data_IF_419099994541
#
_entry.id   IF_419099994541
#
_cell.length_a   1.000
_cell.length_b   1.000
_cell.length_c   1.000
_cell.angle_alpha   90.00
_cell.angle_beta   90.00
_cell.angle_gamma   90.00
#
_symmetry.space_group_name_H-M   'P 1'
#
loop_
_entity.id
_entity.type
_entity.pdbx_description
1 polymer ?
#
# COMPACT_ATOMS: atom_id res chain seq x y z
N UNK A 1 10.23 -8.58 19.08
CA UNK A 1 11.16 -9.61 18.93
C UNK A 1 10.49 -10.11 17.89
N UNK A 2 11.13 -10.93 16.78
CA UNK A 2 10.32 -10.66 15.26
C UNK A 2 10.39 -12.15 15.11
N UNK A 3 11.07 -13.05 15.76
CA UNK A 3 11.76 -14.59 15.62
C UNK A 3 12.27 -14.99 16.99
N UNK A 4 11.87 -16.48 16.87
CA UNK A 4 13.25 -17.30 17.87
C UNK A 4 13.01 -18.49 17.84
N UNK A 5 14.26 -18.66 17.88
CA UNK A 5 14.52 -19.81 17.51
C UNK A 5 14.87 -20.77 18.54
N UNK A 6 14.84 -22.00 18.71
CA UNK A 6 14.85 -22.87 19.57
C UNK A 6 16.00 -23.69 19.12
N UNK A 7 16.82 -24.05 20.20
CA UNK A 7 18.11 -25.36 19.82
C UNK A 7 18.31 -25.68 20.79
N UNK A 8 17.67 -27.19 20.64
CA UNK A 8 18.26 -28.47 21.35
C UNK A 8 19.51 -28.17 22.00
N UNK A 9 19.97 -28.74 23.53
CA UNK A 9 21.07 -29.04 24.13
C UNK A 9 21.86 -30.12 23.30
N UNK A 10 21.91 -30.46 22.43
CA UNK A 10 22.09 -31.86 21.96
C UNK A 10 23.94 -31.56 21.35
N UNK A 11 24.38 -32.16 21.44
CA UNK A 11 25.84 -32.14 21.08
C UNK A 11 25.35 -32.36 19.06
N UNK A 12 26.62 -31.54 18.96
CA UNK A 12 26.74 -31.61 17.21
C UNK A 12 27.12 -33.07 16.85
N UNK A 13 27.64 -34.01 17.79
CA UNK A 13 28.14 -35.26 17.17
C UNK A 13 27.26 -36.36 18.06
N UNK A 14 25.82 -35.83 18.22
CA UNK A 14 24.86 -37.26 18.63
C UNK A 14 24.35 -37.28 17.43
N UNK A 15 24.18 -38.97 17.83
CA UNK A 15 23.57 -39.89 16.69
C UNK A 15 22.37 -39.27 16.44
N UNK A 16 21.32 -38.64 17.32
CA UNK A 16 20.12 -37.94 16.78
C UNK A 16 20.22 -36.81 15.92
N UNK A 17 19.03 -36.38 15.00
CA UNK A 17 19.15 -35.68 13.90
C UNK A 17 18.58 -34.11 15.03
N UNK A 18 19.02 -33.50 15.10
CA UNK A 18 18.88 -31.83 15.69
C UNK A 18 18.06 -31.11 14.80
N UNK A 19 16.97 -30.83 15.53
CA UNK A 19 15.79 -30.44 15.11
C UNK A 19 15.66 -28.91 15.53
N UNK A 20 15.78 -28.12 14.66
CA UNK A 20 15.80 -26.21 14.74
C UNK A 20 14.32 -26.25 14.71
N UNK A 21 14.03 -25.28 15.51
CA UNK A 21 12.60 -24.95 15.41
C UNK A 21 12.53 -23.25 15.56
N UNK A 22 11.69 -22.76 14.27
CA UNK A 22 11.70 -21.49 14.31
C UNK A 22 10.46 -20.98 14.54
N UNK A 23 10.37 -19.89 15.58
CA UNK A 23 8.88 -19.32 16.08
C UNK A 23 8.67 -18.16 15.35
N UNK A 24 7.81 -17.55 14.67
CA UNK A 24 7.33 -16.24 14.06
C UNK A 24 6.54 -15.92 14.19
N UNK A 25 5.89 -14.51 14.64
CA UNK A 25 4.78 -14.40 14.61
C UNK A 25 3.90 -14.51 13.17
N UNK A 26 2.89 -14.90 13.19
CA UNK A 26 2.33 -15.14 12.24
C UNK A 26 1.46 -13.77 11.49
N UNK A 27 1.37 -13.79 10.67
CA UNK A 27 0.93 -12.46 9.53
C UNK A 27 1.62 -11.22 9.69
N UNK A 28 3.05 -11.16 9.95
CA UNK A 28 4.23 -10.17 10.40
C UNK A 28 5.19 -10.14 8.95
N UNK A 29 5.30 -9.47 8.01
CA UNK A 29 5.84 -8.88 7.15
C UNK A 29 7.34 -9.38 7.87
N UNK A 30 7.98 -8.25 9.10
CA UNK A 30 8.90 -8.82 9.57
C UNK A 30 9.22 -10.80 9.55
N UNK A 31 8.50 -10.95 10.17
CA UNK A 31 8.55 -12.66 10.20
C UNK A 31 8.61 -13.28 8.74
N UNK A 32 8.03 -12.86 7.64
CA UNK A 32 8.39 -13.74 6.42
C UNK A 32 10.33 -12.97 5.73
N UNK A 33 10.43 -11.94 6.30
CA UNK A 33 11.97 -11.61 6.20
C UNK A 33 12.75 -12.70 6.60
N UNK A 34 12.13 -12.38 7.91
CA UNK A 34 13.11 -12.95 8.93
C UNK A 34 13.06 -15.10 8.84
N UNK A 35 12.29 -15.57 7.96
CA UNK A 35 11.93 -16.85 7.54
C UNK A 35 12.97 -17.41 6.23
N UNK A 36 13.13 -16.28 5.66
CA UNK A 36 13.91 -16.28 4.02
C UNK A 36 15.43 -16.15 4.66
N UNK A 37 15.69 -15.17 5.85
CA UNK A 37 17.22 -15.03 6.38
C UNK A 37 17.65 -16.09 7.19
N UNK A 38 16.59 -16.74 7.91
CA UNK A 38 17.19 -17.83 8.63
C UNK A 38 17.14 -19.14 8.34
N UNK A 39 16.44 -19.15 6.68
CA UNK A 39 17.19 -20.16 5.92
C UNK A 39 18.17 -20.71 5.49
N UNK A 40 18.99 -19.59 5.01
CA UNK A 40 20.28 -19.25 5.01
C UNK A 40 21.09 -19.78 5.79
N UNK A 41 21.12 -19.64 7.47
CA UNK A 41 21.52 -19.83 8.32
C UNK A 41 21.20 -21.26 8.45
N UNK A 42 20.36 -21.67 8.24
CA UNK A 42 20.32 -23.15 8.83
C UNK A 42 20.89 -23.94 7.70
N UNK A 43 21.21 -23.65 6.38
CA UNK A 43 22.11 -23.90 5.50
C UNK A 43 23.46 -24.23 5.68
N UNK A 44 23.87 -22.86 6.05
CA UNK A 44 25.34 -22.99 6.85
C UNK A 44 25.34 -23.88 8.13
N UNK A 45 24.58 -23.74 8.80
CA UNK A 45 24.71 -24.85 10.39
C UNK A 45 24.04 -26.14 9.92
N UNK A 46 23.42 -26.41 8.59
CA UNK A 46 23.71 -27.67 8.26
C UNK A 46 24.65 -28.18 7.63
N UNK A 47 25.26 -27.58 6.67
CA UNK A 47 26.78 -27.65 6.12
C UNK A 47 28.01 -27.70 6.85
N UNK A 48 28.05 -27.29 8.23
CA UNK A 48 29.06 -27.41 9.45
C UNK A 48 28.54 -28.61 10.33
N UNK A 49 27.33 -28.81 10.24
CA UNK A 49 27.28 -30.32 10.64
C UNK A 49 27.40 -31.62 10.05
N UNK A 50 27.30 -31.31 8.78
CA UNK A 50 27.43 -32.75 7.87
C UNK A 50 29.30 -33.10 7.62
N UNK A 51 29.67 -31.91 7.73
CA UNK A 51 31.70 -31.49 7.89
C UNK A 51 31.63 -32.90 9.09
N UNK A 52 30.95 -32.24 10.60
CA UNK A 52 31.57 -32.58 11.56
C UNK A 52 30.83 -34.07 11.45
N UNK A 53 30.31 -34.65 10.99
CA UNK A 53 29.32 -35.72 10.80
C UNK A 53 29.47 -36.73 9.43
N UNK A 54 30.96 -35.87 8.59
CA UNK A 54 30.94 -36.42 7.13
C UNK A 54 31.70 -38.07 7.33
N UNK A 55 32.44 -38.43 8.86
CA UNK A 55 33.45 -39.79 8.97
C UNK A 55 31.94 -40.66 9.56
N UNK A 56 30.74 -40.34 9.49
CA UNK A 56 29.89 -41.15 9.74
C UNK A 56 28.77 -41.55 8.56
N UNK A 57 28.77 -40.75 7.88
CA UNK A 57 27.95 -40.76 6.67
C UNK A 57 28.53 -41.34 5.22
N UNK A 58 28.38 -42.63 4.78
CA UNK A 58 28.53 -42.86 3.11
C UNK A 58 27.82 -42.47 2.29
N UNK A 59 27.74 -41.15 2.05
CA UNK A 59 26.95 -40.51 1.05
C UNK A 59 27.66 -39.43 0.29
N UNK A 60 27.60 -39.90 -1.05
CA UNK A 60 27.76 -39.46 -1.91
C UNK A 60 26.79 -38.30 -2.01
N UNK A 61 27.24 -36.64 -1.67
CA UNK A 61 26.16 -35.62 -1.61
C UNK A 61 25.84 -35.16 -2.92
N UNK A 62 24.91 -35.25 -3.04
CA UNK A 62 23.94 -34.76 -4.99
C UNK A 62 24.17 -33.41 -4.15
N UNK A 63 25.14 -32.39 -5.15
CA UNK A 63 24.99 -31.43 -5.57
C UNK A 63 23.72 -30.93 -6.00
N UNK A 64 22.63 -30.37 -4.97
CA UNK A 64 21.34 -29.64 -5.44
C UNK A 64 21.92 -28.40 -5.14
N UNK A 65 21.79 -27.77 -6.48
CA UNK A 65 22.23 -26.37 -7.07
C UNK A 65 20.90 -25.79 -5.93
N UNK A 66 21.05 -25.64 -4.98
CA UNK A 66 20.33 -24.22 -4.44
C UNK A 66 20.74 -23.14 -4.46
N UNK A 67 20.06 -22.22 -5.27
CA UNK A 67 20.06 -21.07 -6.13
C UNK A 67 20.60 -20.27 -4.62
N UNK A 68 21.69 -19.56 -4.67
CA UNK A 68 22.02 -18.63 -3.39
C UNK A 68 21.74 -17.49 -3.33
N UNK A 69 20.53 -17.85 -1.93
CA UNK A 69 19.69 -16.86 -1.66
C UNK A 69 19.80 -15.63 -1.47
N UNK A 70 21.03 -14.71 -1.39
CA UNK A 70 21.69 -13.25 -1.36
C UNK A 70 21.35 -12.52 -2.53
N UNK A 71 20.46 -12.99 -3.65
CA UNK A 71 19.60 -12.42 -4.66
C UNK A 71 18.37 -12.41 -4.78
N UNK A 72 17.69 -13.60 -3.86
CA UNK A 72 16.29 -13.81 -3.88
C UNK A 72 15.38 -12.75 -2.96
N UNK A 73 15.75 -12.89 -1.69
CA UNK A 73 15.35 -12.04 -0.34
C UNK A 73 15.21 -10.92 -0.57
N UNK A 74 16.45 -9.87 -1.42
CA UNK A 74 16.53 -8.56 -1.76
C UNK A 74 15.74 -8.59 -2.48
N UNK A 75 15.10 -9.23 -4.11
CA UNK A 75 14.11 -9.20 -4.64
C UNK A 75 12.86 -9.08 -4.12
N UNK A 76 12.64 -10.16 -3.76
CA UNK A 76 11.36 -10.70 -2.74
C UNK A 76 11.09 -9.32 -1.98
N UNK A 77 11.91 -8.74 -1.20
CA UNK A 77 11.68 -7.60 -0.40
C UNK A 77 11.55 -6.33 -0.62
N UNK A 78 12.34 -5.74 -1.83
CA UNK A 78 11.95 -5.01 -2.86
C UNK A 78 10.53 -5.07 -3.59
N UNK A 79 9.83 -5.97 -4.34
CA UNK A 79 9.28 -6.09 -5.51
C UNK A 79 7.64 -5.71 -4.20
N UNK A 80 7.46 -7.00 -3.19
CA UNK A 80 6.79 -7.16 -2.17
C UNK A 80 6.32 -5.92 -1.48
N UNK A 81 8.10 -5.32 -0.76
CA UNK A 81 7.69 -4.23 0.53
C UNK A 81 7.38 -3.16 -0.61
N UNK A 82 8.43 -3.17 -1.38
CA UNK A 82 8.34 -1.55 -2.32
C UNK A 82 7.35 -1.64 -3.75
N UNK A 83 7.80 -2.02 -4.61
CA UNK A 83 7.27 -2.01 -6.27
C UNK A 83 6.32 -2.37 -5.54
N UNK A 84 5.15 -3.23 -5.67
CA UNK A 84 3.71 -3.52 -5.75
C UNK A 84 2.99 -2.13 -4.86
N UNK A 85 3.25 -1.54 -3.30
CA UNK A 85 2.58 -0.59 -3.05
C UNK A 85 2.62 0.45 -3.52
N UNK A 86 4.05 0.93 -4.06
CA UNK A 86 4.33 2.67 -5.09
C UNK A 86 3.54 2.22 -5.99
N UNK A 87 3.96 1.12 -7.05
CA UNK A 87 3.09 1.03 -8.32
C UNK A 87 1.37 1.41 -7.98
N UNK A 88 0.57 0.73 -7.31
CA UNK A 88 -1.06 0.54 -7.00
C UNK A 88 -1.05 1.83 -6.48
N UNK A 89 -0.52 2.13 -5.10
CA UNK A 89 -0.98 3.52 -4.84
C UNK A 89 -0.65 4.90 -5.35
N UNK A 90 0.22 4.63 -6.11
CA UNK A 90 0.67 5.94 -7.02
C UNK A 90 -0.16 6.81 -7.92
N UNK A 91 -1.61 5.68 -8.80
CA UNK A 91 -2.49 6.36 -9.41
C UNK A 91 -3.07 7.56 -7.95
N UNK A 92 -3.82 7.17 -7.03
CA UNK A 92 -4.21 7.54 -6.24
C UNK A 92 -3.70 9.04 -5.70
N UNK A 93 -2.33 9.35 -5.38
CA UNK A 93 -1.55 10.52 -5.33
C UNK A 93 -2.06 11.24 -6.88
N UNK A 94 -1.96 10.69 -7.55
CA UNK A 94 -1.78 11.62 -9.32
C UNK A 94 -3.58 11.87 -9.06
N UNK A 95 -4.36 11.33 -8.91
CA UNK A 95 -6.02 11.57 -9.03
C UNK A 95 -6.22 12.60 -7.95
N UNK A 96 -5.48 12.77 -6.59
CA UNK A 96 -5.43 13.58 -5.81
C UNK A 96 -4.90 15.19 -5.99
N UNK A 97 -3.82 14.99 -7.25
CA UNK A 97 -3.14 16.11 -7.58
C UNK A 97 -4.08 16.74 -8.59
N UNK A 98 -4.56 15.79 -9.23
CA UNK A 98 -5.36 16.28 -10.57
C UNK A 98 -6.73 16.72 -10.27
N UNK A 99 -7.30 16.44 -9.28
CA UNK A 99 -8.67 17.19 -8.64
C UNK A 99 -8.25 18.91 -7.97
N UNK A 100 -7.17 18.96 -7.65
CA UNK A 100 -6.91 20.51 -7.60
C UNK A 100 -6.62 21.28 -8.55
N UNK A 101 -6.41 20.69 -9.97
CA UNK A 101 -5.76 21.10 -11.03
C UNK A 101 -7.51 21.65 -11.49
N UNK A 102 -8.01 20.30 -11.61
CA UNK A 102 -9.66 20.15 -12.21
C UNK A 102 -10.30 21.45 -11.44
N UNK A 103 -10.55 21.51 -9.94
CA UNK A 103 -11.26 22.54 -9.45
C UNK A 103 -10.89 24.04 -9.64
N UNK A 104 -9.30 24.24 -9.39
CA UNK A 104 -8.66 25.45 -9.51
C UNK A 104 -8.70 26.27 -10.80
N UNK A 105 -8.83 25.53 -11.61
CA UNK A 105 -8.84 25.85 -13.01
C UNK A 105 -10.52 26.38 -13.78
N UNK A 106 -11.32 26.06 -13.22
CA UNK A 106 -12.88 26.94 -13.40
C UNK A 106 -12.71 28.12 -12.31
N UNK A 107 -12.07 28.21 -11.44
CA UNK A 107 -11.44 29.67 -10.91
C UNK A 107 -10.93 30.36 -11.63
N UNK A 108 -10.04 30.07 -12.28
CA UNK A 108 -8.98 30.82 -13.27
C UNK A 108 -9.60 31.65 -14.39
N UNK A 109 -10.37 30.61 -14.98
CA UNK A 109 -10.59 30.85 -16.18
C UNK A 109 -11.98 31.64 -16.30
N UNK A 110 -13.16 31.46 -15.31
CA UNK A 110 -14.32 32.58 -15.01
C UNK A 110 -15.36 31.23 -15.44
N UNK A 111 -15.29 30.57 -15.82
CA UNK A 111 -15.86 29.10 -16.67
C UNK A 111 -17.16 29.25 -15.43
N UNK A 112 -17.11 29.38 -14.23
CA UNK A 112 -17.90 29.12 -13.29
C UNK A 112 -18.96 29.70 -13.22
N UNK A 113 -19.05 31.00 -14.16
CA UNK A 113 -19.96 31.91 -14.79
C UNK A 113 -20.95 31.14 -15.79
N UNK A 114 -20.78 30.95 -16.62
CA UNK A 114 -20.95 30.04 -17.62
C UNK A 114 -21.81 28.28 -17.10
N UNK A 115 -21.25 28.00 -16.08
CA UNK A 115 -21.41 26.85 -15.82
C UNK A 115 -23.07 27.05 -14.64
N UNK A 116 -23.21 28.05 -13.91
CA UNK A 116 -24.26 28.59 -13.70
C UNK A 116 -25.44 28.55 -14.14
N UNK A 117 -24.96 29.07 -15.67
CA UNK A 117 -26.26 29.13 -16.39
C UNK A 117 -26.93 27.88 -16.99
N UNK A 118 -26.08 26.76 -16.65
CA UNK A 118 -26.42 25.40 -16.87
C UNK A 118 -27.61 24.83 -15.47
N UNK A 119 -28.50 23.77 -15.77
CA UNK A 119 -29.14 23.03 -14.42
C UNK A 119 -28.12 22.23 -13.80
N UNK A 120 -27.24 22.18 -13.55
CA UNK A 120 -26.21 22.03 -13.30
C UNK A 120 -25.33 22.58 -11.34
N UNK A 121 -25.94 22.29 -10.63
CA UNK A 121 -25.78 22.88 -9.50
C UNK A 121 -24.20 22.52 -9.10
N UNK A 122 -23.84 23.52 -8.34
CA UNK A 122 -21.96 23.60 -8.32
C UNK A 122 -21.72 22.18 -7.65
N UNK A 123 -22.46 21.82 -6.57
CA UNK A 123 -22.14 20.49 -5.71
C UNK A 123 -21.56 19.57 -6.61
N UNK A 124 -23.10 19.34 -7.53
CA UNK A 124 -23.24 18.13 -8.92
C UNK A 124 -21.54 18.22 -9.19
N UNK A 125 -21.44 19.29 -10.11
CA UNK A 125 -19.88 19.63 -10.66
C UNK A 125 -19.06 19.10 -10.03
N UNK A 126 -18.32 19.22 -8.64
CA UNK A 126 -17.19 19.18 -7.85
C UNK A 126 -17.62 17.30 -7.61
N UNK A 127 -18.65 16.67 -7.21
CA UNK A 127 -19.19 15.32 -7.66
C UNK A 127 -18.56 14.47 -8.59
N UNK A 128 -18.96 15.30 -9.87
CA UNK A 128 -18.33 14.75 -11.01
C UNK A 128 -17.05 14.40 -11.49
N UNK A 129 -16.29 16.02 -10.59
CA UNK A 129 -14.90 15.96 -10.68
C UNK A 129 -14.27 14.86 -10.01
N UNK A 130 -14.79 14.64 -8.69
CA UNK A 130 -14.07 13.61 -7.81
C UNK A 130 -14.08 12.46 -8.08
N UNK A 131 -15.67 12.24 -8.78
CA UNK A 131 -15.84 10.84 -9.18
C UNK A 131 -15.01 10.47 -10.29
N UNK A 132 -15.19 11.25 -11.17
CA UNK A 132 -13.87 11.11 -12.89
C UNK A 132 -12.87 10.97 -12.15
N UNK A 133 -12.04 11.69 -11.42
CA UNK A 133 -10.21 11.73 -10.78
C UNK A 133 -10.57 10.20 -10.07
N UNK A 134 -11.73 9.41 -9.10
CA UNK A 134 -11.64 8.19 -8.22
C UNK A 134 -11.35 7.36 -9.04
N UNK A 135 -12.43 7.33 -10.46
CA UNK A 135 -12.57 5.95 -11.34
C UNK A 135 -10.97 5.50 -12.27
N UNK A 136 -10.43 6.46 -11.91
CA UNK A 136 -8.95 6.37 -12.82
C UNK A 136 -8.08 5.43 -12.04
N UNK A 137 -8.13 5.18 -10.53
CA UNK A 137 -7.67 5.00 -9.41
C UNK A 137 -7.20 2.86 -9.39
N UNK A 138 -8.99 2.93 -9.26
CA UNK A 138 -9.01 1.14 -9.86
C UNK A 138 -8.72 0.83 -11.17
N UNK A 139 -8.89 1.27 -12.14
CA UNK A 139 -8.41 1.22 -13.20
C UNK A 139 -7.19 1.07 -13.61
N UNK A 140 -6.68 2.14 -13.16
CA UNK A 140 -4.91 1.81 -13.00
C UNK A 140 -4.02 1.22 -12.04
N UNK A 141 -4.68 1.02 -10.91
CA UNK A 141 -4.75 -0.28 -10.04
C UNK A 141 -4.61 -1.16 -10.69
N UNK A 142 -5.40 -1.68 -11.63
CA UNK A 142 -6.16 -3.21 -11.58
C UNK A 142 -4.97 -3.51 -12.74
N UNK A 143 -4.68 -2.33 -13.92
CA UNK A 143 -3.62 -2.47 -15.36
C UNK A 143 -2.16 -3.03 -14.45
N UNK A 144 -1.76 -2.13 -13.86
CA UNK A 144 -0.61 -2.98 -12.80
C UNK A 144 -0.56 -4.10 -11.98
N UNK A 145 -1.61 -4.72 -11.69
CA UNK A 145 -1.93 -5.50 -11.13
C UNK A 145 -1.74 -6.65 -12.06
N UNK A 146 -2.60 -6.57 -12.87
CA UNK A 146 -2.49 -7.66 -14.38
C UNK A 146 -1.25 -7.29 -15.35
N UNK A 147 -0.43 -6.27 -15.14
CA UNK A 147 0.95 -6.68 -15.54
C UNK A 147 1.99 -7.33 -14.69
N UNK A 148 2.12 -6.74 -13.07
CA UNK A 148 2.66 -7.63 -12.49
C UNK A 148 2.34 -9.55 -12.63
N UNK A 149 0.94 -9.62 -12.74
CA UNK A 149 0.82 -11.08 -13.18
C UNK A 149 1.12 -11.77 -14.23
N UNK A 150 0.92 -10.51 -15.40
CA UNK A 150 1.58 -11.48 -16.62
C UNK A 150 3.29 -11.44 -16.52
N UNK A 151 4.04 -10.71 -16.04
CA UNK A 151 5.13 -11.06 -15.53
C UNK A 151 6.11 -12.18 -14.16
N UNK A 152 4.61 -13.24 -14.25
CA UNK A 152 4.92 -14.34 -13.40
C UNK A 152 5.11 -13.63 -11.79
N UNK A 153 4.85 -12.34 -11.56
CA UNK A 153 4.89 -12.43 -9.92
C UNK A 153 3.35 -12.16 -9.13
N UNK A 154 3.19 -13.22 -8.73
CA UNK A 154 1.98 -13.58 -7.89
C UNK A 154 1.52 -12.78 -6.91
N UNK A 155 0.40 -12.43 -7.41
CA UNK A 155 -0.52 -11.15 -6.33
C UNK A 155 -1.62 -12.23 -5.78
N UNK A 156 -2.02 -12.52 -4.95
CA UNK A 156 -2.60 -12.97 -3.42
C UNK A 156 -3.91 -11.41 -2.76
N UNK A 157 -4.99 -11.84 -3.63
CA UNK A 157 -6.44 -11.05 -3.09
C UNK A 157 -5.99 -9.45 -3.61
N UNK A 158 -5.81 -9.39 -5.42
CA UNK A 158 -5.95 -8.78 -6.29
C UNK A 158 -7.20 -7.44 -5.69
N UNK A 159 -8.60 -8.64 -5.62
CA UNK A 159 -9.65 -7.58 -5.24
C UNK A 159 -9.54 -6.49 -4.19
N UNK A 160 -9.40 -7.43 -3.08
CA UNK A 160 -9.00 -6.44 -1.48
C UNK A 160 -7.98 -5.11 -1.65
N UNK A 161 -6.71 -5.66 -2.69
CA UNK A 161 -5.81 -4.29 -2.44
C UNK A 161 -6.29 -3.06 -3.78
N UNK A 162 -7.42 -3.43 -4.85
CA UNK A 162 -7.90 -2.40 -5.59
C UNK A 162 -8.91 -2.15 -4.48
N UNK A 163 -10.00 -2.26 -3.73
CA UNK A 163 -10.58 -1.93 -2.94
C UNK A 163 -10.26 -1.09 -2.15
N UNK A 164 -8.89 -1.55 -1.24
CA UNK A 164 -7.90 -0.71 -0.42
C UNK A 164 -7.36 0.13 -0.28
N UNK A 165 -6.83 0.42 -1.98
CA UNK A 165 -6.05 1.08 -2.74
C UNK A 165 -7.21 2.90 -2.85
N UNK A 166 -8.31 2.09 -3.63
CA UNK A 166 -9.59 3.34 -3.95
C UNK A 166 -10.18 3.96 -2.95
N UNK A 167 -10.58 3.11 -1.65
CA UNK A 167 -10.46 3.88 -0.23
C UNK A 167 -9.64 4.95 0.35
N UNK A 168 -8.28 4.34 0.16
CA UNK A 168 -7.23 5.36 0.75
C UNK A 168 -6.91 6.91 -0.69
N UNK A 169 -7.49 5.96 -1.77
CA UNK A 169 -7.10 7.18 -3.00
C UNK A 169 -8.50 8.27 -2.41
N UNK A 170 -9.45 7.96 -2.28
CA UNK A 170 -10.71 8.81 -2.26
C UNK A 170 -10.43 9.59 -1.12
N UNK A 171 -9.87 9.27 -0.34
CA UNK A 171 -9.74 10.49 1.17
C UNK A 171 -8.37 11.45 0.73
N UNK A 172 -7.78 11.31 0.12
CA UNK A 172 -6.59 11.71 -0.20
C UNK A 172 -7.39 13.00 -1.37
N UNK A 173 -8.29 12.34 -2.40
CA UNK A 173 -9.13 13.40 -3.22
C UNK A 173 -10.02 13.95 -2.22
N UNK A 174 -10.40 13.70 -1.70
CA UNK A 174 -11.67 14.46 -0.76
C UNK A 174 -10.56 16.03 -0.30
N UNK A 175 -9.41 15.17 0.77
CA UNK A 175 -8.80 16.22 1.13
C UNK A 175 -8.37 17.47 -0.33
N UNK A 176 -7.73 16.55 -1.19
CA UNK A 176 -7.11 18.01 -2.69
C UNK A 176 -8.91 18.89 -2.65
N UNK A 177 -9.49 17.80 -2.82
CA UNK A 177 -10.86 18.92 -3.34
C UNK A 177 -11.44 19.92 -2.44
N UNK A 178 -11.40 20.16 -0.77
CA UNK A 178 -11.25 20.80 0.09
C UNK A 178 -10.07 21.87 0.46
N UNK A 179 -9.32 21.46 0.11
CA UNK A 179 -7.88 21.88 -0.37
C UNK A 179 -8.17 23.48 -1.78
N UNK A 180 -8.72 23.32 -2.66
CA UNK A 180 -8.84 23.59 -3.36
C UNK A 180 -9.86 24.44 -3.67
N UNK A 181 -10.94 24.20 -3.22
CA UNK A 181 -12.35 24.93 -2.43
C UNK A 181 -12.26 26.16 -1.92
N UNK A 182 -11.14 25.73 -1.17
CA UNK A 182 -10.47 27.02 0.10
C UNK A 182 -9.44 27.93 -0.44
N UNK A 183 -8.49 27.40 -1.04
CA UNK A 183 -7.53 28.63 -1.43
C UNK A 183 -8.05 28.86 -3.21
N UNK A 184 -8.80 28.03 -4.05
CA UNK A 184 -9.09 28.70 -5.28
C UNK A 184 -7.82 28.75 -6.75
N UNK A 185 -7.17 29.09 -5.96
CA UNK A 185 -5.64 29.54 -6.92
C UNK A 185 -4.77 27.87 -6.74
N UNK A 186 -4.25 27.69 -7.87
CA UNK A 186 -3.78 26.38 -8.41
C UNK A 186 -2.13 26.20 -7.14
N UNK A 187 -1.56 27.41 -7.60
CA UNK A 187 -0.40 27.57 -6.71
C UNK A 187 -0.59 27.15 -5.21
N UNK A 188 -1.11 27.94 -4.62
CA UNK A 188 -1.23 27.81 -3.38
C UNK A 188 -2.31 26.67 -2.32
N UNK A 189 -3.25 26.00 -3.78
CA UNK A 189 -3.75 24.63 -3.06
C UNK A 189 -2.84 23.81 -3.59
N UNK A 190 -2.11 23.36 -4.32
CA UNK A 190 -1.16 22.48 -4.32
C UNK A 190 0.14 22.66 -3.32
N UNK A 191 0.52 23.86 -3.66
CA UNK A 191 1.54 24.11 -1.99
C UNK A 191 1.47 23.52 -0.92
N UNK A 192 -0.01 23.84 -0.66
CA UNK A 192 -0.51 23.11 0.80
C UNK A 192 -0.70 21.44 0.87
N UNK A 193 -1.86 21.50 -0.16
CA UNK A 193 -1.63 19.95 -0.42
C UNK A 193 -0.28 18.88 -0.38
N UNK A 194 0.31 19.60 -0.75
CA UNK A 194 2.20 18.43 -0.76
C UNK A 194 2.67 18.63 0.07
N UNK A 195 2.52 19.71 1.25
CA UNK A 195 2.69 20.17 2.44
C UNK A 195 2.19 18.90 3.56
N UNK A 196 1.31 19.55 3.01
CA UNK A 196 -0.17 18.57 3.77
C UNK A 196 0.13 16.79 3.75
N UNK A 197 0.00 16.80 2.52
CA UNK A 197 0.34 15.08 2.24
C UNK A 197 1.67 14.32 2.32
N UNK A 198 2.90 15.16 2.65
CA UNK A 198 4.12 14.59 3.35
C UNK A 198 3.84 14.52 4.65
N UNK A 199 3.31 15.73 5.55
CA UNK A 199 3.14 15.31 6.74
C UNK A 199 2.18 14.03 7.27
N UNK A 200 1.44 14.05 6.38
CA UNK A 200 -0.06 12.72 6.34
C UNK A 200 1.02 11.33 6.36
N UNK A 201 2.29 11.63 5.15
CA UNK A 201 2.41 10.06 4.90
C UNK A 201 3.52 10.18 6.04
N UNK A 202 4.29 10.75 6.72
CA UNK A 202 5.21 10.68 7.46
C UNK A 202 4.65 10.14 9.16
N UNK A 203 3.45 10.93 9.17
CA UNK A 203 2.71 10.66 10.21
C UNK A 203 1.65 8.77 9.99
N UNK A 204 1.49 8.64 8.99
CA UNK A 204 0.73 6.87 8.39
C UNK A 204 1.98 6.09 8.34
N UNK A 205 3.07 6.60 8.16
CA UNK A 205 4.53 5.18 7.85
C UNK A 205 4.50 4.89 9.02
N UNK A 206 4.74 5.92 10.23
CA UNK A 206 5.01 5.31 11.41
C UNK A 206 3.49 4.38 12.20
N UNK A 207 2.49 4.20 11.66
CA UNK A 207 1.39 3.49 11.91
C UNK A 207 2.05 1.66 11.19
N UNK A 208 1.92 0.56 12.10
CA UNK A 208 1.73 -0.65 12.11
C UNK A 208 1.04 -1.11 10.60
N UNK A 209 -0.02 -0.63 10.23
CA UNK A 209 -0.79 -0.46 9.76
C UNK A 209 -1.50 0.64 8.43
N UNK A 210 -0.32 0.62 8.00
CA UNK A 210 -0.07 1.69 6.63
C UNK A 210 -0.39 0.99 5.63
N UNK A 211 -1.35 2.08 4.71
CA UNK A 211 -2.01 1.12 3.57
C UNK A 211 -0.55 0.80 2.47
N UNK A 212 0.87 1.17 2.61
CA UNK A 212 1.72 0.49 1.93
C UNK A 212 2.04 -0.81 2.47
N UNK A 213 1.94 -0.70 3.50
CA UNK A 213 2.05 -2.19 4.50
C UNK A 213 0.94 -3.49 4.47
N UNK A 214 -0.35 -2.62 4.66
CA UNK A 214 -0.99 -3.35 4.08
C UNK A 214 -1.32 -4.01 2.62
N UNK A 215 -0.99 -3.08 1.91
CA UNK A 215 -0.97 -3.45 0.49
C UNK A 215 0.00 -4.97 0.46
N UNK A 216 1.54 -3.98 0.95
CA UNK A 216 2.55 -5.63 1.01
C UNK A 216 1.73 -6.80 1.20
N UNK A 217 0.95 -6.87 2.85
CA UNK A 217 0.18 -7.90 3.69
C UNK A 217 -0.36 -8.77 2.82
N UNK A 218 -1.75 -7.74 1.97
CA UNK A 218 -2.13 -8.45 0.81
C UNK A 218 -1.75 -8.87 0.04
N UNK A 219 -1.20 -8.67 -1.15
CA UNK A 219 -0.21 -9.11 -1.92
C UNK A 219 0.66 -10.50 -1.70
N UNK A 220 0.94 -10.78 -0.52
CA UNK A 220 1.52 -12.14 0.20
C UNK A 220 0.07 -13.00 0.81
N UNK A 221 -0.89 -12.51 0.51
CA UNK A 221 -1.96 -13.58 0.96
C UNK A 221 -1.92 -13.26 2.58
N UNK A 222 -1.33 -12.53 3.25
CA UNK A 222 -1.75 -12.32 4.95
C UNK A 222 -2.59 -11.73 5.21
N UNK A 223 -4.26 -11.91 4.96
CA UNK A 223 -5.40 -11.50 5.40
C UNK A 223 -5.80 -11.64 6.56
N UNK A 224 -5.86 -10.52 7.33
CA UNK A 224 -6.12 -10.72 9.06
C UNK A 224 -7.46 -9.90 8.84
N UNK A 225 -7.95 -9.92 10.18
CA UNK A 225 -9.19 -9.21 10.77
C UNK A 225 -8.50 -7.55 10.94
N UNK A 226 -7.20 -7.49 10.98
CA UNK A 226 -7.10 -5.95 11.09
C UNK A 226 -7.34 -4.87 9.52
N UNK A 227 -6.99 -6.26 8.45
CA UNK A 227 -7.49 -5.36 7.00
C UNK A 227 -9.02 -4.49 6.89
N UNK A 228 -10.28 -5.74 7.65
CA UNK A 228 -11.49 -5.36 7.68
C UNK A 228 -11.68 -3.57 8.40
N UNK A 229 -10.70 -4.04 9.57
CA UNK A 229 -10.92 -2.87 10.64
C UNK A 229 -10.38 -1.63 9.91
N UNK A 230 -9.32 -1.83 9.06
CA UNK A 230 -8.68 -0.68 8.37
C UNK A 230 -9.81 -0.39 7.35
N UNK A 231 -10.27 -0.75 6.20
CA UNK A 231 -11.43 -0.92 5.46
C UNK A 231 -12.21 -0.54 5.91
N UNK A 232 -12.82 -0.67 7.04
CA UNK A 232 -14.41 -0.13 8.01
C UNK A 232 -14.36 1.34 8.27
N UNK A 233 -12.30 1.45 8.85
CA UNK A 233 -12.50 2.98 9.48
C UNK A 233 -12.23 4.00 8.09
N UNK A 234 -11.72 3.41 7.00
CA UNK A 234 -11.45 4.77 6.14
C UNK A 234 -12.74 4.46 5.05
N UNK A 235 -13.65 3.97 4.89
CA UNK A 235 -15.09 4.06 4.73
C UNK A 235 -16.23 4.80 5.24
N UNK A 236 -15.54 4.85 6.76
CA UNK A 236 -15.99 5.79 7.90
C UNK A 236 -15.68 7.10 7.17
N UNK A 237 -14.29 7.00 7.60
CA UNK A 237 -13.80 8.44 7.02
C UNK A 237 -13.93 9.34 5.65
N UNK A 238 -14.03 8.23 4.50
CA UNK A 238 -14.95 9.08 3.36
C UNK A 238 -15.99 9.12 3.31
N UNK A 239 -16.91 8.59 4.33
CA UNK A 239 -18.06 8.88 4.43
C UNK A 239 -18.30 10.48 5.26
N UNK A 240 -17.34 10.55 6.62
CA UNK A 240 -17.56 11.63 6.85
C UNK A 240 -16.71 13.04 6.22
N UNK A 241 -15.42 12.92 5.38
CA UNK A 241 -15.12 13.83 4.13
C UNK A 241 -15.77 14.02 3.19
N UNK A 242 -16.56 13.27 2.98
CA UNK A 242 -17.61 13.41 1.90
C UNK A 242 -18.87 14.23 2.37
N UNK A 243 -19.38 14.27 3.51
CA UNK A 243 -20.17 14.72 4.05
C UNK A 243 -19.68 16.46 4.15
N UNK A 244 -18.38 16.68 4.71
CA UNK A 244 -17.80 17.77 4.70
C UNK A 244 -17.88 18.93 3.50
N UNK A 245 -17.14 17.78 2.15
CA UNK A 245 -17.29 18.30 0.70
C UNK A 245 -18.33 18.92 0.53
N UNK A 246 -19.48 17.89 0.49
CA UNK A 246 -21.02 18.57 0.25
C UNK A 246 -21.01 19.66 0.77
N UNK A 247 -21.14 19.41 2.18
CA UNK A 247 -21.95 20.80 2.85
C UNK A 247 -21.23 22.37 2.58
N UNK A 248 -19.48 22.19 2.03
CA UNK A 248 -18.78 22.97 1.74
C UNK A 248 -19.14 23.37 0.43
N UNK A 249 -19.43 22.46 -0.60
CA UNK A 249 -19.50 22.68 -2.32
C UNK A 249 -20.62 23.48 -2.29
N UNK A 250 -21.82 23.08 -0.97
CA UNK A 250 -22.99 23.70 -1.37
C UNK A 250 -22.89 25.39 -0.79
N UNK A 251 -22.25 25.59 0.32
CA UNK A 251 -21.95 26.57 0.80
C UNK A 251 -21.31 27.77 -0.29
N UNK A 252 -20.56 27.13 -1.03
CA UNK A 252 -19.72 27.95 -2.19
C UNK A 252 -20.83 28.02 -3.41
N UNK A 253 -21.14 27.27 -3.74
CA UNK A 253 -22.42 27.02 -4.59
C UNK A 253 -23.50 28.63 -4.38
N UNK A 254 -24.10 28.90 -3.02
CA UNK A 254 -24.97 29.65 -2.86
C UNK A 254 -24.38 31.01 -2.79
N UNK A 255 -23.44 31.52 -2.04
CA UNK A 255 -22.57 32.77 -2.14
C UNK A 255 -22.20 32.62 -3.71
N UNK A 256 -22.04 32.20 -4.75
CA UNK A 256 -21.55 32.12 -6.07
C UNK A 256 -23.21 32.62 -6.76
N UNK A 257 -24.19 32.26 -6.18
CA UNK A 257 -25.77 32.90 -6.61
C UNK A 257 -26.09 33.97 -6.37
N UNK A 258 -25.33 34.36 -5.56
CA UNK A 258 -25.98 35.61 -4.71
C UNK A 258 -25.34 36.97 -4.68
N UNK A 259 -24.02 36.54 -5.49
CA UNK A 259 -23.20 37.99 -5.86
C UNK A 259 -23.62 38.33 -7.29
#
# INVERSE_FOLDING_TARGET
LSAVVYVPDTSPDAEEPVKLTLYTLANDLQGAVVDVKMKDIFLKYESDLRDIRAGRLDVAPQPVQIPSSSGIGGFFEFVYGLLIPLLVFMPGIISAALIIDLITEEYQHETLETLISTPVTFAEMIWGKVLACELLVPLQAGVWIILLAANGIAIENPLLIVLHVTLASLLLILIGTLVALHYRERTAAQFVFSTALVVIILFVLALPYNPLNLIARLSLGMAGIEQWIVLGASALAVLALGYIVQKFAVRVGRKLNEG
#
